data_IF_798841698933
#
_entry.id   IF_798841698933
#
_cell.length_a   1.000
_cell.length_b   1.000
_cell.length_c   1.000
_cell.angle_alpha   90.00
_cell.angle_beta   90.00
_cell.angle_gamma   90.00
#
_symmetry.space_group_name_H-M   'P 1'
#
loop_
_entity.id
_entity.type
_entity.pdbx_description
1 polymer ?
#
# COMPACT_ATOMS: atom_id res chain seq x y z
N UNK A 1 13.16 4.50 -21.27
CA UNK A 1 11.65 4.18 -20.81
C UNK A 1 11.13 5.25 -20.46
N UNK A 2 10.62 6.52 -20.41
CA UNK A 2 9.70 7.52 -19.90
C UNK A 2 8.33 7.14 -19.61
N UNK A 3 7.87 6.73 -18.62
CA UNK A 3 6.65 5.85 -18.26
C UNK A 3 5.76 7.67 -18.31
N UNK A 4 4.93 7.51 -19.04
CA UNK A 4 3.63 8.51 -19.14
C UNK A 4 3.37 9.45 -17.33
N UNK A 5 4.08 9.75 -16.75
CA UNK A 5 3.58 10.09 -15.75
C UNK A 5 2.83 11.25 -15.68
N UNK A 6 2.25 11.48 -17.08
CA UNK A 6 0.79 12.44 -17.15
C UNK A 6 -0.54 11.53 -17.16
N UNK A 7 -0.29 10.22 -17.55
CA UNK A 7 -1.05 9.05 -17.29
C UNK A 7 -1.65 8.85 -15.69
N UNK A 8 -0.61 8.95 -14.98
CA UNK A 8 -0.68 8.28 -13.51
C UNK A 8 -1.31 9.90 -12.83
N UNK A 9 -1.13 10.79 -13.46
CA UNK A 9 -1.30 12.67 -13.20
C UNK A 9 -3.25 12.34 -13.12
N UNK A 10 -3.74 11.85 -14.22
CA UNK A 10 -4.81 11.88 -14.39
C UNK A 10 -5.94 11.06 -13.84
N UNK A 11 -5.08 9.91 -12.97
CA UNK A 11 -5.99 9.27 -12.03
C UNK A 11 -5.72 9.93 -10.69
N UNK A 12 -5.08 10.87 -10.26
CA UNK A 12 -5.18 11.47 -9.32
C UNK A 12 -6.42 12.59 -9.44
N UNK A 13 -6.65 13.22 -10.64
CA UNK A 13 -8.07 13.84 -10.41
C UNK A 13 -9.08 13.18 -10.97
N UNK A 14 -9.18 11.62 -10.93
CA UNK A 14 -10.64 11.37 -10.80
C UNK A 14 -11.33 11.39 -9.23
N UNK A 15 -12.38 11.61 -9.75
CA UNK A 15 -12.76 12.20 -8.42
C UNK A 15 -13.48 10.51 -7.42
N UNK A 16 -13.27 9.58 -7.95
CA UNK A 16 -13.11 8.43 -7.21
C UNK A 16 -12.16 8.41 -6.07
N UNK A 17 -10.74 9.38 -5.89
CA UNK A 17 -10.20 9.28 -4.78
C UNK A 17 -10.56 10.06 -3.69
N UNK A 18 -11.32 11.34 -4.43
CA UNK A 18 -12.21 12.24 -3.10
C UNK A 18 -13.46 11.20 -2.50
N UNK A 19 -14.15 10.38 -3.05
CA UNK A 19 -14.85 9.37 -2.29
C UNK A 19 -14.06 8.41 -1.83
N UNK A 20 -13.02 8.02 -1.66
CA UNK A 20 -12.41 6.90 -1.02
C UNK A 20 -11.88 8.12 0.48
N UNK A 21 -11.62 8.58 0.20
CA UNK A 21 -11.53 10.34 1.42
C UNK A 21 -12.90 10.26 2.68
N UNK A 22 -14.14 10.82 1.24
CA UNK A 22 -15.35 10.99 2.04
C UNK A 22 -15.73 9.75 3.08
N UNK A 23 -15.41 8.77 2.05
CA UNK A 23 -16.27 7.07 2.67
C UNK A 23 -15.15 7.00 3.84
N UNK A 24 -13.94 6.94 4.25
CA UNK A 24 -12.94 7.20 5.43
C UNK A 24 -13.84 7.67 6.58
N UNK A 25 -13.97 8.86 5.93
CA UNK A 25 -14.08 10.06 7.06
C UNK A 25 -15.56 9.67 7.52
N UNK A 26 -16.63 9.52 6.71
CA UNK A 26 -17.99 9.09 6.85
C UNK A 26 -17.86 7.81 7.50
N UNK A 27 -17.51 6.68 7.40
CA UNK A 27 -17.68 5.17 7.99
C UNK A 27 -16.62 5.51 9.27
N UNK A 28 -15.83 6.26 10.21
CA UNK A 28 -15.25 6.69 11.16
C UNK A 28 -16.32 7.66 12.02
N UNK A 29 -17.39 8.72 10.87
CA UNK A 29 -18.41 9.51 11.54
C UNK A 29 -19.65 8.41 12.13
N UNK A 30 -20.10 7.61 11.47
CA UNK A 30 -21.15 6.25 11.67
C UNK A 30 -20.22 5.70 12.88
N UNK A 31 -19.21 5.51 12.80
CA UNK A 31 -18.34 4.33 14.62
C UNK A 31 -18.53 4.92 15.38
N UNK A 32 -18.31 6.11 15.66
CA UNK A 32 -18.27 7.39 16.62
C UNK A 32 -19.66 7.45 16.99
N UNK A 33 -20.97 7.76 15.88
CA UNK A 33 -22.06 7.98 16.39
C UNK A 33 -22.82 6.44 16.77
N UNK A 34 -22.30 5.36 16.33
CA UNK A 34 -22.77 4.07 16.68
C UNK A 34 -22.10 3.92 18.01
N UNK A 35 -20.87 4.47 18.50
CA UNK A 35 -20.93 4.33 19.95
C UNK A 35 -21.46 4.81 21.29
N UNK A 36 -22.70 5.63 20.84
CA UNK A 36 -23.66 5.82 21.30
C UNK A 36 -24.50 4.52 22.01
N UNK A 37 -24.23 3.26 20.91
CA UNK A 37 -25.21 2.12 20.54
C UNK A 37 -24.12 1.16 22.25
N UNK A 38 -25.01 0.27 22.29
CA UNK A 38 -24.42 -0.98 23.35
C UNK A 38 -22.95 -1.59 23.00
N UNK A 39 -21.77 -1.57 23.91
CA UNK A 39 -20.49 -1.41 23.95
C UNK A 39 -20.30 -3.39 23.02
N UNK A 40 -21.18 -4.04 22.55
CA UNK A 40 -20.77 -5.03 22.21
C UNK A 40 -20.80 -4.83 20.47
N UNK A 41 -20.78 -3.66 19.88
CA UNK A 41 -21.39 -3.31 18.84
C UNK A 41 -20.23 -2.27 18.61
N UNK A 42 -19.46 -1.58 19.45
CA UNK A 42 -18.65 -0.70 19.32
C UNK A 42 -17.17 -1.55 18.76
N UNK A 43 -16.90 -2.52 19.00
CA UNK A 43 -15.68 -3.48 18.66
C UNK A 43 -15.91 -3.77 16.98
N UNK A 44 -16.52 -3.17 15.78
CA UNK A 44 -16.33 -3.61 14.79
C UNK A 44 -15.27 -4.51 14.16
N UNK A 45 -15.30 -6.01 14.40
CA UNK A 45 -14.49 -7.06 13.40
C UNK A 45 -14.38 -6.29 11.94
N UNK A 46 -14.58 -5.14 11.36
CA UNK A 46 -13.99 -4.26 10.18
C UNK A 46 -13.13 -3.94 10.50
N UNK A 47 -13.34 -2.68 11.73
CA UNK A 47 -11.98 -1.66 12.49
C UNK A 47 -10.54 -2.50 12.37
N UNK A 48 -10.72 -3.47 13.34
CA UNK A 48 -9.91 -4.47 13.40
C UNK A 48 -9.50 -5.28 12.24
N UNK A 49 -9.88 -5.36 11.43
CA UNK A 49 -9.64 -6.30 10.29
C UNK A 49 -8.67 -5.35 8.99
N UNK A 50 -9.25 -3.93 9.22
CA UNK A 50 -9.14 -2.96 8.09
C UNK A 50 -7.55 -3.39 9.26
N UNK A 51 -7.13 -2.85 9.82
CA UNK A 51 -6.15 -2.63 10.56
C UNK A 51 -5.30 -3.74 11.11
N UNK A 52 -5.54 -4.71 10.62
CA UNK A 52 -4.73 -5.89 10.35
C UNK A 52 -4.16 -5.85 8.74
N UNK A 53 -4.86 -5.38 7.77
CA UNK A 53 -4.30 -5.45 6.90
C UNK A 53 -3.49 -4.13 6.38
N UNK A 54 -3.66 -3.00 6.96
CA UNK A 54 -2.82 -2.33 7.07
C UNK A 54 -1.49 -2.16 7.68
N UNK A 55 -0.82 -3.01 7.82
CA UNK A 55 0.32 -3.82 8.39
C UNK A 55 1.64 -3.36 7.23
N UNK A 56 2.81 -3.42 8.06
CA UNK A 56 3.71 -3.39 7.01
C UNK A 56 4.10 -4.90 6.93
N UNK A 57 3.50 -5.75 6.91
CA UNK A 57 3.81 -7.03 6.65
C UNK A 57 2.69 -7.57 5.39
N UNK A 58 1.67 -6.95 5.37
CA UNK A 58 0.77 -7.08 4.09
C UNK A 58 1.82 -6.04 2.95
N UNK A 59 2.06 -4.55 3.13
CA UNK A 59 3.79 -4.26 2.26
C UNK A 59 4.32 -4.87 1.92
N UNK A 60 4.98 -5.50 2.66
CA UNK A 60 5.98 -6.06 2.86
C UNK A 60 6.48 -7.73 1.92
N UNK A 61 4.95 -8.13 2.33
CA UNK A 61 4.44 -9.26 1.24
C UNK A 61 4.08 -8.79 -0.29
N UNK A 62 3.40 -7.70 -0.54
CA UNK A 62 3.37 -7.06 -2.09
C UNK A 62 5.31 -6.83 -2.28
N UNK A 63 5.81 -6.20 -2.03
CA UNK A 63 7.36 -5.90 -2.44
C UNK A 63 8.03 -7.33 -2.71
N UNK A 64 7.57 -8.60 -2.05
CA UNK A 64 8.14 -9.38 -2.04
C UNK A 64 7.76 -10.15 -3.22
N UNK A 65 6.22 -10.03 -3.69
CA UNK A 65 6.03 -10.08 -4.54
C UNK A 65 6.29 -9.69 -6.00
N UNK A 66 6.37 -8.38 -5.94
CA UNK A 66 6.49 -7.47 -7.03
C UNK A 66 8.57 -8.08 -7.68
N UNK A 67 9.69 -7.90 -6.11
CA UNK A 67 11.01 -8.49 -6.50
C UNK A 67 10.88 -9.84 -6.92
N UNK A 68 9.99 -10.83 -6.73
CA UNK A 68 10.00 -11.93 -7.15
C UNK A 68 9.59 -12.04 -8.99
N UNK A 69 8.79 -11.28 -9.41
CA UNK A 69 8.40 -11.25 -11.07
C UNK A 69 9.17 -10.57 -11.62
N UNK A 70 9.95 -9.79 -10.83
CA UNK A 70 10.92 -8.67 -11.63
C UNK A 70 12.10 -9.33 -11.49
N UNK A 71 12.69 -10.24 -11.05
CA UNK A 71 13.43 -11.65 -11.19
C UNK A 71 13.61 -12.64 -11.86
N UNK A 72 12.19 -12.57 -12.19
CA UNK A 72 11.45 -13.71 -13.14
C UNK A 72 11.38 -12.67 -14.45
N UNK A 73 11.97 -11.81 -14.83
CA UNK A 73 12.12 -10.72 -15.82
C UNK A 73 13.18 -10.82 -16.74
N UNK A 74 14.32 -10.67 -15.42
CA UNK A 74 15.70 -11.02 -15.60
C UNK A 74 16.33 -11.72 -15.97
N UNK A 75 15.20 -13.42 -15.33
CA UNK A 75 15.83 -14.30 -16.06
C UNK A 75 15.42 -14.46 -17.57
N UNK A 76 14.43 -13.81 -17.61
CA UNK A 76 13.60 -14.39 -18.88
C UNK A 76 14.20 -13.16 -20.25
N UNK A 77 14.73 -12.79 -19.84
CA UNK A 77 15.26 -11.45 -20.48
C UNK A 77 16.64 -12.10 -21.81
N UNK A 78 15.86 -11.62 -22.94
CA UNK A 78 16.60 -12.10 -24.01
C UNK A 78 15.94 -13.62 -24.78
N UNK A 79 15.24 -13.72 -24.13
CA UNK A 79 13.90 -15.06 -24.56
C UNK A 79 12.62 -14.66 -25.15
N UNK A 80 11.67 -15.66 -25.58
CA UNK A 80 10.66 -15.27 -25.78
C UNK A 80 9.75 -15.06 -24.77
N UNK A 81 9.99 -15.01 -23.49
CA UNK A 81 8.90 -14.86 -22.30
C UNK A 81 9.21 -13.97 -22.13
N UNK A 82 10.09 -12.77 -22.38
CA UNK A 82 10.22 -11.64 -21.78
C UNK A 82 9.38 -10.71 -22.13
N UNK A 83 8.36 -10.26 -22.98
CA UNK A 83 7.55 -9.54 -23.19
C UNK A 83 6.16 -10.22 -22.53
N UNK A 84 6.12 -11.43 -22.01
CA UNK A 84 5.12 -11.90 -21.32
C UNK A 84 5.15 -11.86 -19.88
N UNK A 85 6.37 -12.00 -19.71
CA UNK A 85 6.85 -11.54 -18.23
C UNK A 85 6.45 -9.67 -17.66
N UNK A 86 7.18 -9.12 -18.89
CA UNK A 86 7.35 -7.58 -17.94
C UNK A 86 5.92 -7.19 -18.36
N UNK A 87 5.02 -7.85 -19.01
CA UNK A 87 3.83 -7.05 -19.05
C UNK A 87 3.23 -7.64 -18.31
N UNK A 88 3.18 -8.59 -17.11
CA UNK A 88 2.44 -9.43 -15.63
C UNK A 88 3.05 -8.63 -14.97
N UNK A 89 4.59 -8.28 -15.08
CA UNK A 89 5.27 -7.37 -13.95
C UNK A 89 4.40 -5.54 -14.05
N UNK A 90 4.21 -5.23 -15.29
CA UNK A 90 3.77 -4.00 -15.18
C UNK A 90 2.05 -4.00 -14.57
N UNK A 91 1.23 -5.31 -14.85
CA UNK A 91 -0.20 -5.13 -14.57
C UNK A 91 -0.14 -5.57 -12.64
N UNK A 92 0.99 -6.34 -12.54
CA UNK A 92 1.17 -6.50 -11.12
C UNK A 92 1.24 -5.42 -10.43
N UNK A 93 1.79 -4.38 -10.68
CA UNK A 93 2.27 -2.85 -10.12
C UNK A 93 1.65 -2.13 -10.27
N UNK A 94 0.49 -2.21 -11.46
CA UNK A 94 -0.26 -1.28 -11.34
C UNK A 94 -1.09 -1.53 -10.55
N UNK A 95 -1.51 -2.94 -10.35
CA UNK A 95 -2.57 -3.24 -9.36
C UNK A 95 -2.52 -3.11 -7.48
N UNK A 96 -1.19 -3.63 -7.98
CA UNK A 96 -0.53 -3.11 -5.98
C UNK A 96 -1.14 -1.23 -5.48
N UNK A 97 -0.31 -0.65 -6.76
CA UNK A 97 -0.74 1.17 -7.17
C UNK A 97 -1.43 1.54 -6.68
N UNK A 98 -2.41 1.11 -7.44
CA UNK A 98 -3.95 1.33 -7.11
C UNK A 98 -4.49 0.89 -5.66
N UNK A 99 -4.53 -0.17 -5.21
CA UNK A 99 -4.88 -1.37 -4.40
C UNK A 99 -3.98 0.08 -2.80
N UNK A 100 -3.37 0.41 -3.16
CA UNK A 100 -2.06 1.39 -2.01
C UNK A 100 -2.67 2.76 -1.92
N UNK A 101 -3.01 3.40 -3.23
CA UNK A 101 -3.74 4.35 -3.07
C UNK A 101 -5.37 4.16 -2.52
N UNK A 102 -6.05 3.74 -2.68
CA UNK A 102 -7.15 3.26 -1.83
C UNK A 102 -7.35 3.06 -0.82
N UNK A 103 -5.82 2.33 0.22
CA UNK A 103 -6.08 2.04 1.59
C UNK A 103 -5.36 3.42 1.68
N UNK A 104 -4.56 4.41 1.44
CA UNK A 104 -4.05 5.37 1.88
C UNK A 104 -4.97 6.28 2.00
N UNK A 105 -5.85 6.60 0.89
CA UNK A 105 -7.05 7.58 0.91
C UNK A 105 -7.91 7.42 2.12
N UNK A 106 -8.40 6.48 1.89
CA UNK A 106 -9.35 5.85 3.46
C UNK A 106 -8.80 6.08 4.62
N UNK A 107 -7.46 5.73 4.72
CA UNK A 107 -6.63 5.97 6.20
C UNK A 107 -6.43 7.57 6.38
N UNK A 108 -6.23 8.79 4.62
CA UNK A 108 -6.45 10.02 4.97
C UNK A 108 -7.76 10.44 5.18
N UNK A 109 -8.67 9.73 5.26
CA UNK A 109 -10.22 10.42 5.42
C UNK A 109 -10.34 9.76 6.85
N UNK A 110 -9.96 9.23 7.52
CA UNK A 110 -10.22 8.74 9.01
C UNK A 110 -9.13 9.59 9.62
N UNK A 111 -8.13 9.84 9.39
CA UNK A 111 -7.13 11.08 9.95
C UNK A 111 -8.07 12.43 10.28
N UNK A 112 -8.45 13.02 9.19
CA UNK A 112 -9.28 14.15 8.94
C UNK A 112 -10.45 14.07 9.79
N UNK A 113 -10.85 12.98 9.78
CA UNK A 113 -12.36 13.15 11.02
C UNK A 113 -11.62 12.70 12.62
N UNK A 114 -10.15 12.31 12.51
CA UNK A 114 -9.58 12.15 13.93
C UNK A 114 -9.19 13.13 14.39
N UNK A 115 -8.23 14.55 13.57
CA UNK A 115 -7.84 15.56 13.72
C UNK A 115 -9.05 16.56 14.12
N UNK A 116 -10.42 16.47 13.60
CA UNK A 116 -11.40 17.29 13.68
C UNK A 116 -11.91 17.32 15.14
N UNK A 117 -12.27 15.58 15.26
CA UNK A 117 -13.02 15.08 16.78
C UNK A 117 -11.95 15.96 17.74
N UNK A 118 -10.25 15.57 16.79
CA UNK A 118 -9.58 15.64 18.22
C UNK A 118 -9.68 17.43 18.39
N UNK A 119 -9.69 18.48 17.99
CA UNK A 119 -9.94 19.79 17.73
C UNK A 119 -10.88 20.43 18.56
N UNK A 120 -12.33 19.43 18.19
CA UNK A 120 -13.27 19.98 18.79
C UNK A 120 -13.53 19.40 20.42
N UNK A 121 -12.79 17.99 20.70
CA UNK A 121 -12.67 17.32 21.71
C UNK A 121 -11.70 18.20 22.99
N UNK A 122 -10.66 19.33 22.53
CA UNK A 122 -10.45 19.96 23.32
C UNK A 122 -10.65 20.83 23.94
N UNK A 123 -12.77 20.81 23.83
CA UNK A 123 -12.87 21.38 24.50
C UNK A 123 -14.03 20.57 25.05
N UNK A 124 -13.60 18.97 25.46
CA UNK A 124 -14.22 18.54 25.97
C UNK A 124 -12.98 17.36 26.76
N UNK A 125 -13.56 16.50 27.96
CA UNK A 125 -12.43 16.37 28.95
C UNK A 125 -11.81 14.65 27.74
N UNK A 126 -11.96 14.83 26.88
CA UNK A 126 -11.67 13.17 26.21
C UNK A 126 -10.56 13.19 25.31
N UNK A 127 -9.71 13.92 25.41
CA UNK A 127 -8.52 14.58 24.53
C UNK A 127 -7.59 13.24 23.81
N UNK A 128 -7.16 12.36 24.81
CA UNK A 128 -6.47 11.75 24.57
C UNK A 128 -6.28 10.60 23.87
N UNK A 129 -7.74 10.52 23.81
CA UNK A 129 -8.12 8.75 22.57
C UNK A 129 -7.98 9.15 20.97
N UNK A 130 -8.62 10.50 20.99
CA UNK A 130 -8.30 11.06 19.28
C UNK A 130 -7.19 11.08 19.36
N UNK A 131 -6.22 12.09 20.18
CA UNK A 131 -4.76 12.05 19.43
C UNK A 131 -4.09 10.67 19.16
N UNK A 132 -3.85 9.78 19.86
CA UNK A 132 -3.73 8.35 19.56
C UNK A 132 -3.80 7.86 18.30
N UNK A 133 -5.30 7.98 17.64
CA UNK A 133 -5.43 7.79 16.58
C UNK A 133 -5.28 8.56 15.25
N UNK A 134 -5.02 9.61 15.90
CA UNK A 134 -4.58 10.50 15.00
C UNK A 134 -2.88 10.37 14.27
N UNK A 135 -2.24 9.61 15.19
CA UNK A 135 -0.90 9.29 14.80
C UNK A 135 -1.34 7.44 14.02
N UNK A 136 -2.00 6.58 14.69
CA UNK A 136 -2.02 5.74 14.04
C UNK A 136 -2.46 5.55 12.67
N UNK A 137 -3.21 6.59 12.36
CA UNK A 137 -4.25 6.59 10.48
C UNK A 137 -2.85 7.54 9.67
N UNK A 138 -2.40 8.28 10.04
CA UNK A 138 -1.17 9.02 9.69
C UNK A 138 -0.20 8.75 9.51
N UNK A 139 0.57 7.42 9.82
CA UNK A 139 1.35 6.58 9.69
C UNK A 139 0.97 5.35 8.14
N UNK A 140 -0.15 4.41 8.51
CA UNK A 140 -0.62 4.00 7.09
C UNK A 140 -0.35 4.88 5.64
N UNK A 141 -1.41 6.15 6.11
CA UNK A 141 -1.47 7.30 5.02
C UNK A 141 -0.26 7.03 4.39
N UNK A 142 0.89 7.45 4.46
CA UNK A 142 1.87 7.76 4.60
C UNK A 142 2.62 6.64 3.73
N UNK A 143 2.94 5.86 4.42
CA UNK A 143 3.52 4.19 4.21
C UNK A 143 2.53 3.88 3.19
N UNK A 144 1.51 3.55 2.50
CA UNK A 144 1.09 3.32 1.46
C UNK A 144 1.01 3.85 0.62
N UNK A 145 1.12 5.41 0.80
CA UNK A 145 1.08 6.42 -0.29
C UNK A 145 2.84 6.49 -0.88
N UNK A 146 4.06 6.42 -0.30
CA UNK A 146 5.06 6.02 -0.65
C UNK A 146 5.83 4.94 -0.96
N UNK A 147 5.48 4.04 -0.05
CA UNK A 147 6.85 2.36 0.09
C UNK A 147 6.19 1.57 -1.65
N UNK A 148 4.71 1.98 -2.02
CA UNK A 148 5.00 1.32 -3.39
C UNK A 148 5.63 2.01 -4.55
N UNK A 149 6.01 3.04 -4.55
CA UNK A 149 6.76 3.87 -5.44
C UNK A 149 8.03 3.72 -5.04
N UNK A 150 8.57 3.73 -3.87
CA UNK A 150 10.09 3.87 -3.83
C UNK A 150 10.23 1.96 -3.97
N UNK A 151 9.51 1.30 -3.61
CA UNK A 151 9.67 -0.26 -4.00
C UNK A 151 9.63 0.11 -5.52
N UNK A 152 9.12 0.31 -6.18
CA UNK A 152 9.54 0.09 -8.10
C UNK A 152 10.42 0.51 -8.36
N UNK A 153 10.16 1.71 -7.93
CA UNK A 153 12.09 2.54 -8.36
C UNK A 153 13.16 1.60 -7.77
N UNK A 154 13.11 0.89 -6.61
CA UNK A 154 14.41 -0.40 -6.35
C UNK A 154 14.22 -0.96 -6.79
N UNK A 155 13.55 -1.62 -7.94
CA UNK A 155 13.33 -2.65 -8.58
C UNK A 155 14.11 -2.53 -9.73
N UNK A 156 13.17 -1.52 -10.04
CA UNK A 156 13.56 -0.91 -11.81
C UNK A 156 15.03 -0.45 -11.69
N UNK A 157 15.98 -0.16 -10.83
CA UNK A 157 16.98 -0.06 -10.68
C UNK A 157 17.68 -1.33 -10.59
N UNK A 158 17.55 -2.15 -9.44
CA UNK A 158 18.25 -3.31 -9.55
C UNK A 158 17.71 -4.51 -10.87
N UNK A 159 16.58 -4.08 -11.57
CA UNK A 159 16.52 -5.06 -12.76
C UNK A 159 17.40 -4.70 -14.02
N UNK A 160 17.30 -3.40 -14.06
CA UNK A 160 18.58 -2.81 -14.95
C UNK A 160 20.31 -2.86 -14.86
N UNK A 161 20.49 -2.97 -13.40
CA UNK A 161 22.03 -3.38 -12.92
C UNK A 161 22.28 -5.23 -13.01
N UNK A 162 21.41 -5.84 -12.88
CA UNK A 162 21.52 -7.37 -13.06
C UNK A 162 21.42 -7.66 -14.73
N UNK A 163 20.65 -6.80 -15.46
CA UNK A 163 20.84 -7.52 -16.90
C UNK A 163 22.15 -6.82 -17.71
N UNK A 164 22.49 -5.75 -17.05
CA UNK A 164 24.31 -5.33 -17.53
C UNK A 164 25.27 -6.49 -16.92
N UNK A 165 24.67 -7.30 -16.07
CA UNK A 165 25.86 -7.47 -15.88
C UNK A 165 26.13 -9.53 -16.26
N UNK A 166 27.10 -9.72 -16.40
CA UNK A 166 27.22 -10.98 -17.78
C UNK A 166 26.58 -12.42 -16.19
N UNK A 167 26.65 -12.06 -15.23
CA UNK A 167 25.93 -13.18 -14.22
C UNK A 167 24.80 -13.17 -13.77
N UNK A 168 23.96 -11.86 -14.11
CA UNK A 168 22.77 -11.44 -13.85
C UNK A 168 21.68 -12.15 -13.69
N UNK A 169 21.01 -13.55 -14.43
CA UNK A 169 20.36 -14.11 -14.10
C UNK A 169 20.67 -15.21 -13.34
N UNK A 170 22.14 -15.46 -12.92
CA UNK A 170 22.39 -16.55 -11.50
C UNK A 170 21.82 -15.45 -10.29
N UNK A 171 21.96 -14.16 -10.38
CA UNK A 171 22.13 -13.52 -8.83
C UNK A 171 20.59 -13.46 -8.94
N UNK A 172 19.78 -13.22 -9.96
CA UNK A 172 18.08 -13.01 -9.81
C UNK A 172 17.60 -14.43 -9.70
N UNK A 173 18.13 -15.70 -9.94
CA UNK A 173 17.85 -17.05 -9.73
C UNK A 173 18.42 -17.18 -7.56
N UNK A 174 19.26 -16.63 -7.27
CA UNK A 174 19.49 -16.55 -5.82
C UNK A 174 18.26 -15.97 -5.42
N UNK A 175 18.12 -15.09 -5.78
CA UNK A 175 17.16 -14.21 -4.97
C UNK A 175 15.78 -14.85 -5.15
N UNK A 176 15.35 -15.21 -5.82
CA UNK A 176 13.87 -16.14 -5.62
C UNK A 176 14.12 -17.27 -5.00
N UNK A 177 15.25 -18.16 -5.04
CA UNK A 177 15.56 -19.00 -3.86
C UNK A 177 15.36 -18.75 -2.60
N UNK A 178 15.93 -17.21 -2.19
CA UNK A 178 16.09 -16.66 -0.89
C UNK A 178 14.32 -16.39 -0.68
N UNK A 179 13.94 -15.57 -1.34
CA UNK A 179 12.33 -15.34 -1.52
C UNK A 179 11.60 -16.49 -0.93
N UNK A 180 11.80 -17.55 -1.69
CA UNK A 180 10.49 -18.88 -1.34
C UNK A 180 11.35 -19.33 0.11
N UNK A 181 12.42 -19.79 0.32
CA UNK A 181 12.73 -19.44 1.86
C UNK A 181 12.65 -19.19 2.40
N UNK A 182 12.35 -17.54 2.44
CA UNK A 182 12.01 -16.55 3.36
C UNK A 182 9.92 -16.73 3.79
N UNK A 183 9.65 -16.89 2.58
CA UNK A 183 8.22 -17.25 2.57
C UNK A 183 7.66 -18.53 3.12
N UNK A 184 8.38 -19.61 3.35
CA UNK A 184 8.23 -21.00 4.05
C UNK A 184 8.74 -21.04 5.29
N UNK A 185 9.40 -19.77 6.20
CA UNK A 185 9.86 -19.60 7.32
C UNK A 185 8.89 -18.71 8.41
N UNK A 186 8.02 -17.69 7.60
CA UNK A 186 6.98 -17.00 7.66
C UNK A 186 5.77 -17.84 7.99
#
# INVERSE_FOLDING_TARGET
MRLKVKENITLWRSEGLIAYVALGFLCTFFMEVNALLPYYLQQSIFFETLMSYMTFNTLFSLALSEIFFAMLVVICHNTKLEKLTNSILQELHKRIMQGSFIISFLCFGIFLFCVMAFCIGSLTINNNYYGKHVINFAYPFVLFLSFPYLIHKGITILCTLLKAFPKGKIHAAIIILLIIAAAIII
#
